data_IF_708887529584
#
_entry.id   IF_708887529584
#
_cell.length_a   1.000
_cell.length_b   1.000
_cell.length_c   1.000
_cell.angle_alpha   90.00
_cell.angle_beta   90.00
_cell.angle_gamma   90.00
#
_symmetry.space_group_name_H-M   'P 1'
#
loop_
_entity.id
_entity.type
_entity.pdbx_description
1 polymer ?
#
# COMPACT_ATOMS: atom_id res chain seq x y z
N UNK A 1 38.59 -6.21 -1.99
CA UNK A 1 38.22 -5.00 -2.30
C UNK A 1 36.46 -4.99 -2.52
N UNK A 2 36.33 -3.68 -2.47
CA UNK A 2 34.79 -3.44 -2.98
C UNK A 2 34.78 -2.65 -3.91
N UNK A 3 34.91 -2.96 -5.29
CA UNK A 3 34.89 -2.67 -6.58
C UNK A 3 33.49 -1.56 -6.81
N UNK A 4 33.57 -0.51 -6.71
CA UNK A 4 32.41 0.37 -7.14
C UNK A 4 32.75 0.56 -8.13
N UNK A 5 31.18 -0.34 -9.36
CA UNK A 5 31.46 -0.09 -10.55
C UNK A 5 30.05 0.91 -10.55
N UNK A 6 30.49 2.30 -11.77
CA UNK A 6 29.39 2.89 -11.99
C UNK A 6 28.59 2.01 -13.09
N UNK A 7 27.30 1.89 -12.73
CA UNK A 7 26.56 1.14 -13.59
C UNK A 7 25.46 2.26 -14.56
N UNK A 8 26.12 2.35 -15.83
CA UNK A 8 25.19 3.37 -17.07
C UNK A 8 24.24 3.09 -16.65
N UNK A 9 23.03 4.41 -16.57
CA UNK A 9 22.18 4.19 -16.45
C UNK A 9 21.06 3.54 -17.87
N UNK A 10 20.44 3.01 -18.09
CA UNK A 10 19.73 1.63 -18.91
C UNK A 10 19.14 2.71 -19.64
N UNK A 11 19.18 3.24 -20.78
CA UNK A 11 18.93 4.08 -22.07
C UNK A 11 17.42 3.86 -22.90
N UNK A 12 16.88 2.23 -22.43
CA UNK A 12 15.94 1.93 -22.71
C UNK A 12 14.62 1.42 -21.85
N UNK A 13 14.88 2.29 -20.76
CA UNK A 13 14.26 2.04 -19.36
C UNK A 13 12.42 3.16 -19.92
N UNK A 14 11.87 1.79 -19.84
CA UNK A 14 10.17 2.95 -20.03
C UNK A 14 9.61 3.79 -18.60
N UNK A 15 9.62 4.84 -18.49
CA UNK A 15 9.25 5.89 -17.51
C UNK A 15 7.61 6.22 -17.83
N UNK A 16 7.08 5.82 -19.13
CA UNK A 16 5.70 6.46 -19.59
C UNK A 16 4.85 6.18 -18.60
N UNK A 17 4.26 6.91 -18.14
CA UNK A 17 2.63 6.29 -17.49
C UNK A 17 1.61 6.44 -18.45
N UNK A 18 1.52 6.41 -19.50
CA UNK A 18 0.39 6.59 -20.61
C UNK A 18 -0.10 5.40 -20.88
N UNK A 19 -0.18 3.97 -20.42
CA UNK A 19 -0.49 3.01 -20.23
C UNK A 19 -0.99 2.87 -18.91
N UNK A 20 -0.49 3.34 -17.80
CA UNK A 20 -1.15 3.76 -16.60
C UNK A 20 0.48 3.18 -15.91
N UNK A 21 -0.06 2.25 -14.46
CA UNK A 21 1.15 2.05 -13.58
C UNK A 21 0.77 0.53 -13.08
N UNK A 22 1.63 -0.32 -12.75
CA UNK A 22 1.49 -1.28 -11.94
C UNK A 22 1.78 -0.98 -10.42
N UNK A 23 1.29 -1.08 -9.63
CA UNK A 23 1.15 -0.44 -8.27
C UNK A 23 1.70 -1.47 -7.39
N UNK A 24 2.38 -1.58 -6.37
CA UNK A 24 2.43 -3.39 -5.68
C UNK A 24 2.84 -2.69 -4.16
N UNK A 25 2.46 -3.23 -3.34
CA UNK A 25 2.29 -3.39 -1.75
C UNK A 25 3.52 -4.63 -1.10
N UNK A 26 4.42 -4.71 -0.74
CA UNK A 26 5.50 -5.83 -0.41
C UNK A 26 5.15 -6.03 0.95
N UNK A 27 5.25 -7.48 1.08
CA UNK A 27 4.79 -7.95 2.10
C UNK A 27 5.73 -8.81 2.19
N UNK A 28 6.18 -9.56 3.16
CA UNK A 28 6.96 -10.70 3.98
C UNK A 28 6.50 -12.13 3.14
N UNK A 29 5.36 -12.08 2.89
CA UNK A 29 4.49 -13.03 2.43
C UNK A 29 4.32 -13.11 1.16
N UNK A 30 4.49 -12.22 0.59
CA UNK A 30 3.51 -11.57 -0.94
C UNK A 30 3.87 -10.18 -1.67
N UNK A 31 4.31 -10.54 -2.93
CA UNK A 31 4.22 -9.49 -3.53
C UNK A 31 2.57 -9.06 -3.65
N UNK A 32 1.49 -8.26 -3.43
CA UNK A 32 0.64 -8.04 -3.77
C UNK A 32 0.87 -6.57 -4.85
N UNK A 33 -0.11 -6.82 -6.28
CA UNK A 33 0.35 -6.08 -7.07
C UNK A 33 -1.19 -5.65 -7.60
N UNK A 34 -1.46 -4.62 -8.38
CA UNK A 34 -2.42 -4.41 -9.07
C UNK A 34 -2.44 -2.95 -10.25
N UNK A 35 -3.02 -3.52 -11.50
CA UNK A 35 -3.15 -2.62 -12.83
C UNK A 35 -4.07 -1.58 -12.73
N UNK A 36 -3.20 -0.59 -12.82
CA UNK A 36 -3.98 0.78 -13.00
C UNK A 36 -3.65 1.18 -14.23
N UNK A 37 -5.04 1.79 -14.87
CA UNK A 37 -5.03 2.63 -15.89
C UNK A 37 -4.37 4.15 -16.09
N UNK A 38 -4.32 5.12 -16.94
CA UNK A 38 -3.10 6.11 -16.67
C UNK A 38 -4.63 6.80 -16.21
N UNK A 39 -6.13 7.08 -16.31
CA UNK A 39 -7.13 7.57 -15.76
C UNK A 39 -7.35 6.69 -14.42
N UNK A 40 -6.37 6.28 -13.94
CA UNK A 40 -6.42 5.88 -12.48
C UNK A 40 -7.07 4.28 -12.15
N UNK A 41 -8.10 4.12 -13.69
CA UNK A 41 -9.11 2.90 -12.87
C UNK A 41 -8.20 1.96 -12.32
N UNK A 42 -9.26 0.62 -11.53
CA UNK A 42 -8.64 -0.45 -11.52
C UNK A 42 -9.26 -1.19 -12.61
N UNK A 43 -7.96 -2.17 -13.29
CA UNK A 43 -7.85 -2.97 -14.31
C UNK A 43 -7.70 -5.05 -13.99
N UNK A 44 -7.32 -4.77 -12.54
CA UNK A 44 -7.22 -6.26 -11.85
C UNK A 44 -6.30 -6.26 -11.43
N UNK A 45 -5.79 -6.88 -10.04
CA UNK A 45 -4.85 -7.34 -9.39
C UNK A 45 -4.71 -9.17 -9.03
N UNK A 46 -3.66 -8.74 -8.14
CA UNK A 46 -3.03 -10.68 -7.92
C UNK A 46 -1.91 -10.20 -6.57
N UNK A 47 -1.81 -11.66 -6.28
CA UNK A 47 -0.56 -11.61 -5.25
C UNK A 47 0.61 -12.77 -5.73
N UNK A 48 2.05 -12.54 -5.55
CA UNK A 48 2.52 -13.36 -5.31
C UNK A 48 3.35 -14.03 -4.33
N UNK A 49 2.81 -14.93 -4.23
CA UNK A 49 3.14 -16.01 -3.13
C UNK A 49 4.24 -16.57 -2.43
N UNK A 50 4.59 -16.18 -1.55
CA UNK A 50 6.67 -16.79 -1.35
C UNK A 50 6.15 -17.25 0.18
N UNK A 51 7.09 -18.49 0.87
CA UNK A 51 6.56 -18.85 2.23
C UNK A 51 8.01 -18.83 2.61
N UNK A 52 8.76 -17.99 3.32
CA UNK A 52 9.87 -17.98 4.63
C UNK A 52 9.88 -19.03 5.36
N UNK A 53 9.10 -19.37 6.01
CA UNK A 53 8.50 -20.00 7.36
C UNK A 53 9.86 -21.95 7.23
N UNK A 54 10.85 -21.56 7.91
CA UNK A 54 11.75 -22.59 7.97
C UNK A 54 12.79 -22.77 6.61
N UNK A 55 13.34 -21.29 6.72
CA UNK A 55 13.87 -21.18 5.15
C UNK A 55 15.39 -20.48 5.77
N UNK A 56 16.42 -20.88 5.36
CA UNK A 56 17.38 -19.81 5.75
C UNK A 56 17.50 -18.46 5.07
N UNK A 57 18.25 -17.70 5.39
CA UNK A 57 18.54 -16.04 4.75
C UNK A 57 18.78 -16.21 3.40
N UNK A 58 19.67 -16.75 2.90
CA UNK A 58 20.47 -17.20 1.84
C UNK A 58 18.90 -17.46 0.71
N UNK A 59 18.17 -18.54 1.35
CA UNK A 59 16.78 -19.65 0.39
C UNK A 59 15.63 -18.40 0.23
N UNK A 60 15.40 -17.57 1.60
CA UNK A 60 14.10 -16.36 1.27
C UNK A 60 14.85 -14.96 0.60
N UNK A 61 16.26 -15.22 0.45
CA UNK A 61 16.31 -14.17 -0.61
C UNK A 61 15.93 -15.05 -2.12
N UNK A 62 16.79 -16.02 -2.59
CA UNK A 62 16.36 -16.33 -3.69
C UNK A 62 15.22 -16.43 -4.32
N UNK A 63 14.11 -16.95 -3.41
CA UNK A 63 12.42 -16.72 -3.42
C UNK A 63 12.36 -15.72 -3.83
N UNK A 64 12.61 -14.50 -2.80
CA UNK A 64 12.36 -13.11 -2.89
C UNK A 64 12.45 -12.74 -4.87
N UNK A 65 13.92 -13.04 -4.78
CA UNK A 65 14.73 -12.52 -6.12
C UNK A 65 13.62 -13.22 -7.42
N UNK A 66 13.35 -14.64 -7.00
CA UNK A 66 12.21 -15.09 -8.35
C UNK A 66 11.15 -14.34 -8.16
N UNK A 67 10.57 -14.13 -6.75
CA UNK A 67 8.86 -13.48 -7.62
C UNK A 67 9.43 -12.17 -7.81
N UNK A 68 10.10 -11.41 -7.55
CA UNK A 68 10.58 -10.34 -8.16
C UNK A 68 10.54 -10.16 -9.47
N UNK A 69 11.21 -11.55 -10.40
CA UNK A 69 11.39 -11.49 -11.45
C UNK A 69 9.80 -11.36 -12.56
N UNK A 70 9.55 -12.23 -11.56
CA UNK A 70 7.22 -12.49 -11.68
C UNK A 70 6.83 -11.31 -12.18
N UNK A 71 7.16 -10.71 -11.06
CA UNK A 71 6.67 -9.20 -10.93
C UNK A 71 7.05 -8.20 -12.00
N UNK A 72 8.22 -8.11 -12.07
CA UNK A 72 8.89 -7.10 -12.87
C UNK A 72 8.62 -7.80 -14.36
N UNK A 73 8.29 -9.06 -14.79
CA UNK A 73 8.12 -9.62 -16.19
C UNK A 73 6.65 -9.49 -16.46
N UNK A 74 5.68 -9.29 -15.34
CA UNK A 74 4.30 -8.58 -15.54
C UNK A 74 4.21 -7.42 -15.80
N UNK A 75 5.07 -6.74 -15.02
CA UNK A 75 5.07 -5.02 -15.34
C UNK A 75 5.12 -5.16 -17.07
N UNK A 76 6.75 -5.34 -17.47
CA UNK A 76 6.79 -5.58 -18.85
C UNK A 76 6.19 -5.58 -19.82
N UNK A 77 4.87 -6.84 -19.45
CA UNK A 77 3.98 -7.36 -20.04
C UNK A 77 3.00 -6.73 -20.56
N UNK A 78 2.65 -5.95 -19.39
CA UNK A 78 1.45 -4.64 -19.31
C UNK A 78 2.35 -3.14 -20.05
N UNK A 79 3.44 -3.77 -20.67
CA UNK A 79 3.93 -2.30 -20.88
C UNK A 79 3.91 -1.25 -19.66
N UNK A 80 3.88 -1.28 -18.48
CA UNK A 80 3.57 -0.37 -17.47
C UNK A 80 5.16 0.16 -16.63
N UNK A 81 5.36 1.06 -16.05
CA UNK A 81 6.17 1.22 -15.04
C UNK A 81 6.08 0.90 -13.15
N UNK A 82 6.38 0.88 -12.56
CA UNK A 82 6.26 0.14 -11.25
C UNK A 82 5.97 1.03 -10.50
N UNK A 83 5.16 1.16 -9.25
CA UNK A 83 4.94 1.77 -8.46
C UNK A 83 5.66 1.35 -6.98
N UNK A 84 6.16 1.50 -5.99
CA UNK A 84 6.31 1.38 -4.76
C UNK A 84 6.02 1.98 -3.53
N UNK A 85 5.85 1.82 -2.68
CA UNK A 85 6.21 2.95 -1.36
C UNK A 85 7.93 2.75 -0.94
N UNK A 86 8.41 4.41 -0.67
CA UNK A 86 9.75 4.74 -0.47
C UNK A 86 9.84 3.66 1.25
N UNK A 87 11.04 3.15 1.39
CA UNK A 87 10.72 3.06 2.99
C UNK A 87 11.21 3.83 3.46
N UNK A 88 10.70 4.26 4.57
CA UNK A 88 10.91 4.98 6.05
C UNK A 88 12.33 4.27 6.91
N UNK A 89 13.58 5.01 6.03
CA UNK A 89 14.72 4.83 7.22
C UNK A 89 14.13 5.64 8.35
N UNK A 90 13.86 6.75 8.30
CA UNK A 90 14.02 7.75 9.38
C UNK A 90 13.59 7.20 10.40
N UNK A 91 12.23 6.16 10.20
CA UNK A 91 11.94 5.72 11.67
C UNK A 91 12.59 4.74 12.36
N UNK A 92 13.89 3.84 12.02
CA UNK A 92 14.85 3.58 13.14
C UNK A 92 15.19 4.22 13.90
N UNK A 93 15.12 5.03 13.52
CA UNK A 93 16.11 6.71 14.70
C UNK A 93 14.85 6.82 15.88
N UNK A 94 14.12 6.67 16.14
CA UNK A 94 13.58 6.89 17.28
C UNK A 94 12.06 5.32 17.28
N UNK A 95 12.27 4.56 18.64
CA UNK A 95 11.58 3.81 18.89
C UNK A 95 12.10 2.97 20.03
N UNK A 96 11.82 3.26 20.88
CA UNK A 96 11.65 2.78 22.47
C UNK A 96 11.99 1.61 22.89
N UNK A 97 13.56 1.34 23.83
CA UNK A 97 14.93 0.50 24.32
C UNK A 97 14.07 -0.53 24.43
N UNK A 98 12.89 -1.08 24.52
CA UNK A 98 12.14 -1.67 25.80
C UNK A 98 11.64 -3.30 24.68
N UNK A 99 12.39 -4.30 24.09
CA UNK A 99 11.73 -5.80 24.06
C UNK A 99 11.73 -5.96 22.60
N UNK A 100 11.35 -7.35 22.16
CA UNK A 100 11.53 -7.99 21.03
C UNK A 100 11.19 -6.85 19.72
N UNK A 101 9.94 -6.15 20.23
CA UNK A 101 9.56 -4.74 18.52
C UNK A 101 10.89 -4.55 18.21
N UNK A 102 11.74 -4.04 18.38
CA UNK A 102 13.15 -3.38 17.98
C UNK A 102 13.38 -4.34 17.40
N UNK A 103 13.70 -5.46 17.38
CA UNK A 103 14.40 -6.82 16.93
C UNK A 103 13.44 -6.95 15.21
N UNK A 104 12.04 -7.30 15.82
CA UNK A 104 11.00 -7.45 14.86
C UNK A 104 10.99 -6.54 13.76
N UNK A 105 11.10 -5.59 13.88
CA UNK A 105 11.62 -4.21 13.25
C UNK A 105 12.38 -4.06 12.31
N UNK A 106 13.38 -4.11 12.75
CA UNK A 106 14.86 -4.44 11.93
C UNK A 106 14.66 -5.49 10.78
N UNK A 107 14.71 -6.95 11.60
CA UNK A 107 13.73 -7.54 10.54
C UNK A 107 13.19 -7.64 9.87
N UNK A 108 11.87 -7.04 9.97
CA UNK A 108 11.15 -5.95 8.39
C UNK A 108 12.09 -5.56 7.67
N UNK A 109 12.26 -4.31 8.25
CA UNK A 109 13.12 -3.32 7.65
C UNK A 109 14.42 -4.16 6.37
N UNK A 110 14.85 -5.20 7.17
CA UNK A 110 15.98 -5.85 6.18
C UNK A 110 14.85 -6.93 5.23
N UNK A 111 14.11 -6.87 5.54
CA UNK A 111 13.14 -7.74 4.66
C UNK A 111 13.17 -6.98 3.27
N UNK A 112 12.36 -5.99 3.73
CA UNK A 112 11.58 -4.90 2.73
C UNK A 112 12.88 -4.51 1.98
N UNK A 113 14.20 -4.01 2.23
CA UNK A 113 15.40 -3.12 1.88
C UNK A 113 15.44 -4.62 0.93
N UNK A 114 15.39 -5.83 0.83
CA UNK A 114 15.78 -7.08 -0.17
C UNK A 114 14.80 -7.39 -0.74
N UNK A 115 13.44 -6.81 -1.04
CA UNK A 115 12.17 -6.99 -1.77
C UNK A 115 12.48 -5.78 -3.07
N UNK A 116 12.46 -4.08 -2.31
CA UNK A 116 13.20 -3.46 -3.11
C UNK A 116 14.20 -3.77 -3.98
N UNK A 117 15.19 -3.92 -3.20
CA UNK A 117 16.42 -4.11 -4.19
C UNK A 117 16.28 -5.13 -5.02
N UNK A 118 15.74 -6.20 -4.94
CA UNK A 118 15.59 -7.38 -5.97
C UNK A 118 14.54 -6.80 -7.12
N UNK A 119 13.73 -5.98 -6.71
CA UNK A 119 12.21 -5.10 -7.79
C UNK A 119 13.62 -4.28 -8.43
N UNK A 120 13.78 -3.40 -7.76
CA UNK A 120 15.30 -2.56 -8.73
C UNK A 120 15.98 -3.15 -9.65
N UNK A 121 16.70 -3.96 -9.24
CA UNK A 121 18.00 -4.72 -10.04
C UNK A 121 17.42 -5.77 -11.06
N UNK A 122 16.20 -5.96 -11.12
CA UNK A 122 15.49 -6.48 -12.27
C UNK A 122 14.61 -5.58 -12.97
N UNK A 123 14.28 -4.82 -12.62
CA UNK A 123 13.68 -3.78 -13.40
C UNK A 123 14.45 -2.79 -13.83
N UNK A 124 15.59 -2.71 -13.47
CA UNK A 124 16.72 -1.91 -14.46
C UNK A 124 17.24 -2.85 -16.10
N UNK A 125 17.22 -4.42 -15.53
CA UNK A 125 17.47 -5.45 -16.24
C UNK A 125 16.58 -5.66 -17.79
N UNK A 126 15.56 -4.96 -17.45
CA UNK A 126 14.11 -5.23 -18.34
C UNK A 126 13.73 -4.25 -18.63
N UNK A 127 14.48 -2.46 -18.64
CA UNK A 127 13.94 -1.52 -18.84
C UNK A 127 12.74 -0.60 -18.51
N UNK A 128 12.51 -1.49 -17.11
CA UNK A 128 11.32 -1.14 -16.76
C UNK A 128 10.99 -0.24 -16.01
N UNK A 129 10.83 0.95 -15.53
CA UNK A 129 11.02 2.47 -14.18
C UNK A 129 10.03 1.72 -13.06
N UNK A 130 10.82 2.26 -12.30
CA UNK A 130 10.28 2.20 -10.80
C UNK A 130 10.26 3.46 -10.15
N UNK A 131 9.21 3.90 -9.94
CA UNK A 131 8.49 5.18 -8.82
C UNK A 131 8.51 4.53 -7.53
N UNK A 132 8.86 5.48 -6.50
CA UNK A 132 9.15 5.48 -5.37
C UNK A 132 8.11 6.69 -5.00
N UNK A 133 6.98 6.13 -4.15
CA UNK A 133 5.97 6.76 -3.51
C UNK A 133 5.52 6.98 -2.21
N UNK A 134 5.35 8.26 -1.40
CA UNK A 134 5.53 8.28 0.18
C UNK A 134 4.27 6.87 1.00
N UNK A 135 4.71 6.22 1.52
CA UNK A 135 3.46 5.33 1.99
C UNK A 135 2.70 5.69 3.21
N UNK A 136 2.71 6.74 3.33
CA UNK A 136 1.58 7.91 4.16
C UNK A 136 0.15 7.32 3.55
N UNK A 137 -0.52 6.31 5.08
CA UNK A 137 -1.72 5.99 4.54
C UNK A 137 -2.48 5.15 3.61
N UNK A 138 -1.87 4.39 2.37
CA UNK A 138 -2.03 4.05 1.29
C UNK A 138 -2.84 2.87 1.56
N UNK A 139 -2.77 2.22 2.72
CA UNK A 139 -2.96 0.42 3.17
C UNK A 139 -4.73 0.87 3.66
N UNK A 140 -4.76 2.24 4.45
CA UNK A 140 -5.96 2.49 4.91
C UNK A 140 -7.13 3.28 3.89
N UNK A 141 -6.94 3.81 3.49
CA UNK A 141 -6.87 4.45 2.03
C UNK A 141 -7.58 3.54 1.12
N UNK A 142 -7.00 2.59 0.42
CA UNK A 142 -6.95 1.09 -0.17
C UNK A 142 -7.94 0.14 0.40
N UNK A 143 -8.07 -0.01 1.61
CA UNK A 143 -9.02 -0.63 2.61
C UNK A 143 -10.53 0.52 2.74
N UNK A 144 -10.66 1.47 3.00
CA UNK A 144 -11.71 2.28 3.00
C UNK A 144 -12.47 2.17 1.74
N UNK A 145 -11.87 2.25 0.18
CA UNK A 145 -12.38 3.16 -0.73
C UNK A 145 -12.48 2.30 -1.10
N UNK A 146 -11.50 0.86 -1.36
CA UNK A 146 -11.39 0.14 -2.90
C UNK A 146 -11.88 -1.29 -2.71
N UNK A 147 -11.19 -1.74 -1.18
CA UNK A 147 -11.56 -2.90 -0.59
C UNK A 147 -12.44 -3.99 -1.09
N UNK A 148 -13.61 -3.59 -0.53
CA UNK A 148 -15.21 -3.93 -0.97
C UNK A 148 -15.45 -3.46 -2.16
N UNK A 149 -15.15 -2.35 -2.71
CA UNK A 149 -15.57 -1.68 -3.71
C UNK A 149 -15.04 -3.05 -5.36
N UNK A 150 -14.02 -3.82 -5.20
CA UNK A 150 -13.59 -4.52 -5.84
C UNK A 150 -13.44 -6.32 -5.63
N UNK A 151 -14.11 -6.24 -4.53
CA UNK A 151 -13.84 -7.86 -3.94
C UNK A 151 -12.86 -8.25 -3.37
N UNK A 152 -11.58 -6.69 -3.58
CA UNK A 152 -10.00 -7.22 -3.16
C UNK A 152 -9.29 -7.28 -1.73
N UNK A 153 -7.98 -8.36 -1.79
CA UNK A 153 -7.30 -7.97 -0.23
C UNK A 153 -6.78 -6.67 0.13
N UNK A 154 -6.48 -6.66 1.26
CA UNK A 154 -6.18 -5.22 1.67
C UNK A 154 -4.79 -5.00 0.78
N UNK A 155 -4.22 -5.97 1.09
CA UNK A 155 -2.85 -5.20 0.32
C UNK A 155 -2.98 -5.37 -0.90
N UNK A 156 -3.80 -5.80 -1.79
CA UNK A 156 -4.15 -5.36 -3.21
C UNK A 156 -4.73 -4.10 -3.29
N UNK A 157 -5.77 -3.88 -2.26
CA UNK A 157 -5.99 -1.92 -2.22
C UNK A 157 -5.31 -1.68 -2.04
N UNK A 158 -3.83 -1.78 -1.04
CA UNK A 158 -3.19 -0.70 -1.03
C UNK A 158 -2.02 -0.74 -2.22
N UNK A 159 -1.66 -2.02 -3.13
CA UNK A 159 -1.05 -1.82 -3.93
C UNK A 159 -1.64 -1.22 -5.07
N UNK A 160 -3.39 -0.96 -4.91
CA UNK A 160 -3.69 0.04 -6.28
C UNK A 160 -3.69 1.55 -5.87
N UNK A 161 -4.21 1.62 -4.60
CA UNK A 161 -3.89 3.06 -3.98
C UNK A 161 -2.18 3.57 -3.97
N UNK A 162 -1.40 2.75 -4.26
CA UNK A 162 0.42 3.13 -4.22
C UNK A 162 0.04 3.26 -5.91
N UNK A 163 -0.27 2.87 -6.86
CA UNK A 163 -0.09 3.03 -8.32
C UNK A 163 -0.63 3.97 -8.58
N UNK A 164 -1.82 4.02 -8.25
CA UNK A 164 -2.91 5.83 -8.41
C UNK A 164 -1.92 6.50 -7.77
N UNK A 165 -1.31 6.66 -6.50
CA UNK A 165 -0.22 7.41 -6.29
C UNK A 165 0.98 8.30 -7.11
N UNK A 166 1.58 6.72 -7.85
CA UNK A 166 2.15 6.81 -8.87
C UNK A 166 2.06 8.18 -10.20
N UNK A 167 0.68 7.57 -10.51
CA UNK A 167 0.27 9.00 -11.49
C UNK A 167 -0.26 10.14 -11.26
N UNK A 168 -0.12 10.41 -9.89
CA UNK A 168 -0.86 11.88 -8.39
C UNK A 168 -2.17 12.15 -8.17
N UNK A 169 -2.54 11.24 -8.26
CA UNK A 169 -4.09 10.96 -7.41
C UNK A 169 -3.52 11.06 -6.25
N UNK A 170 -3.99 12.24 -5.15
CA UNK A 170 -4.03 12.27 -3.96
C UNK A 170 -5.09 11.78 -3.17
N UNK A 171 -5.67 10.90 -3.44
CA UNK A 171 -6.66 9.71 -2.15
C UNK A 171 -7.19 10.50 -1.37
N UNK A 172 -7.70 11.35 -1.68
CA UNK A 172 -8.81 12.10 -0.85
C UNK A 172 -9.92 11.45 0.07
N UNK A 173 -10.58 11.35 1.07
CA UNK A 173 -11.28 11.05 1.76
C UNK A 173 -12.79 11.42 1.25
N UNK A 174 -13.31 10.41 0.90
CA UNK A 174 -14.67 10.42 0.30
C UNK A 174 -15.80 11.64 1.02
N UNK A 175 -16.38 12.56 0.85
CA UNK A 175 -17.15 13.92 1.03
C UNK A 175 -17.67 13.12 2.03
N UNK A 176 -18.62 12.19 2.37
CA UNK A 176 -19.46 11.54 3.66
C UNK A 176 -18.69 11.22 4.74
N UNK A 177 -17.02 11.01 4.57
CA UNK A 177 -16.52 10.84 5.46
C UNK A 177 -15.67 12.09 6.07
N UNK A 178 -15.81 13.19 5.31
CA UNK A 178 -15.43 14.08 5.54
C UNK A 178 -15.81 15.38 6.65
N UNK A 179 -17.29 14.55 7.08
CA UNK A 179 -17.98 15.24 8.22
C UNK A 179 -17.07 14.32 9.57
N UNK A 180 -16.31 13.66 9.66
CA UNK A 180 -15.70 12.81 10.64
C UNK A 180 -14.07 13.70 11.05
N UNK A 181 -13.94 14.56 10.29
CA UNK A 181 -12.62 14.63 10.20
C UNK A 181 -13.02 16.15 11.12
N UNK A 182 -11.80 16.11 11.87
CA UNK A 182 -12.06 17.14 13.09
C UNK A 182 -11.65 18.46 12.36
N UNK A 183 -10.05 18.63 11.73
CA UNK A 183 -9.62 19.23 11.20
C UNK A 183 -9.20 19.60 9.88
N UNK A 184 -9.89 20.37 9.05
CA UNK A 184 -10.74 20.28 8.04
C UNK A 184 -9.55 20.86 7.15
N UNK A 185 -8.96 21.72 6.95
CA UNK A 185 -7.96 22.39 6.98
C UNK A 185 -6.86 21.63 6.68
N UNK A 186 -6.38 20.91 7.14
CA UNK A 186 -5.20 20.07 7.39
C UNK A 186 -4.75 19.12 6.12
N UNK A 187 -3.59 18.46 5.96
CA UNK A 187 -2.88 18.07 4.65
C UNK A 187 -4.09 16.94 4.57
N UNK A 188 -4.41 16.47 3.60
CA UNK A 188 -5.13 15.07 3.07
C UNK A 188 -4.83 14.40 3.48
N UNK A 189 -3.46 13.59 3.44
CA UNK A 189 -2.43 12.62 4.52
C UNK A 189 -3.08 12.68 5.94
N UNK A 190 -3.08 13.95 6.55
CA UNK A 190 -3.87 13.84 7.86
C UNK A 190 -5.17 13.51 7.73
N UNK A 191 -5.69 14.26 7.35
CA UNK A 191 -7.48 13.62 6.92
C UNK A 191 -7.93 12.11 7.11
N UNK A 192 -6.62 11.06 6.61
CA UNK A 192 -7.12 9.96 6.88
C UNK A 192 -6.48 9.33 8.38
N UNK A 193 -5.52 10.09 8.73
CA UNK A 193 -4.52 9.81 10.04
C UNK A 193 -5.99 10.02 11.01
N UNK A 194 -6.62 11.02 11.39
CA UNK A 194 -8.03 11.81 11.68
C UNK A 194 -8.78 10.42 11.96
N UNK A 195 -9.17 10.28 10.94
CA UNK A 195 -10.20 9.72 10.25
C UNK A 195 -10.03 8.06 10.72
N UNK A 196 -8.93 7.39 10.85
CA UNK A 196 -8.45 6.39 11.11
C UNK A 196 -8.66 5.97 12.75
N UNK A 197 -7.98 7.22 13.06
CA UNK A 197 -8.18 6.86 14.07
C UNK A 197 -9.43 7.57 15.25
N UNK A 198 -10.25 8.01 14.22
CA UNK A 198 -11.87 8.58 15.13
C UNK A 198 -12.57 7.44 14.70
N UNK A 199 -12.65 6.73 13.26
CA UNK A 199 -13.35 5.25 13.25
C UNK A 199 -13.16 4.19 14.31
N UNK A 200 -12.01 4.12 14.17
CA UNK A 200 -11.00 2.77 14.71
C UNK A 200 -11.90 1.32 15.15
N UNK A 201 -12.52 1.03 14.31
CA UNK A 201 -13.39 0.21 13.90
C UNK A 201 -13.48 -0.78 13.43
N UNK A 202 -13.70 -1.98 13.49
CA UNK A 202 -13.04 -3.43 12.73
C UNK A 202 -13.75 -3.11 11.13
N UNK A 203 -13.04 -3.87 10.39
CA UNK A 203 -13.02 -3.55 8.93
C UNK A 203 -14.58 -3.87 8.41
N UNK A 204 -15.24 -5.09 8.73
CA UNK A 204 -16.45 -5.52 8.92
C UNK A 204 -17.52 -5.12 9.18
N UNK A 205 -17.26 -4.24 10.35
CA UNK A 205 -18.42 -3.24 10.73
C UNK A 205 -17.86 -1.58 9.82
N UNK A 206 -16.93 -1.91 9.50
CA UNK A 206 -17.16 -0.16 8.73
C UNK A 206 -17.96 0.00 7.21
N UNK A 207 -17.90 -1.18 7.11
CA UNK A 207 -18.57 -1.72 5.34
C UNK A 207 -19.91 -2.15 5.97
N UNK A 208 -20.55 -2.58 7.03
CA UNK A 208 -21.54 -2.62 7.66
C UNK A 208 -22.46 -0.87 7.57
N UNK A 209 -21.81 0.07 7.71
CA UNK A 209 -21.96 1.40 7.76
C UNK A 209 -21.76 2.62 6.64
N UNK A 210 -20.54 2.05 5.70
CA UNK A 210 -20.50 2.42 4.69
C UNK A 210 -20.53 2.08 3.66
N UNK A 211 -21.18 2.35 2.57
CA UNK A 211 -21.33 1.36 0.99
C UNK A 211 -20.06 2.74 0.35
N UNK A 212 -19.21 1.54 -0.09
CA UNK A 212 -17.92 2.13 -1.26
C UNK A 212 -18.55 2.34 -2.22
N UNK A 213 -19.34 1.46 -2.89
CA UNK A 213 -20.15 1.81 -4.30
C UNK A 213 -21.00 3.03 -4.13
N UNK A 214 -21.43 3.49 -2.93
CA UNK A 214 -22.40 5.11 -2.78
C UNK A 214 -21.56 5.84 -2.02
N UNK A 215 -19.80 6.36 -2.52
CA UNK A 215 -19.69 7.19 -1.50
C UNK A 215 -20.01 8.29 -1.13
N UNK A 216 -21.32 8.98 -1.41
CA UNK A 216 -21.99 10.03 -1.09
C UNK A 216 -22.96 9.50 -0.15
N UNK A 217 -23.39 8.35 0.06
CA UNK A 217 -24.78 8.48 1.00
C UNK A 217 -23.92 8.59 2.28
N UNK A 218 -24.82 8.45 3.12
CA UNK A 218 -24.53 8.75 4.56
C UNK A 218 -23.72 7.45 5.44
N UNK A 219 -22.91 7.61 6.48
CA UNK A 219 -23.04 6.39 7.59
C UNK A 219 -24.09 6.08 8.01
N UNK A 220 -24.78 5.06 8.03
CA UNK A 220 -25.29 3.97 8.55
C UNK A 220 -25.44 3.80 9.88
N UNK A 221 -25.26 5.39 10.14
CA UNK A 221 -24.89 5.22 11.74
C UNK A 221 -26.24 4.68 12.79
N UNK A 222 -26.95 4.59 12.39
CA UNK A 222 -28.65 3.89 12.91
C UNK A 222 -28.23 2.47 12.98
N UNK A 223 -27.65 2.10 12.52
CA UNK A 223 -27.02 0.57 12.78
C UNK A 223 -25.52 0.35 13.53
N UNK A 224 -25.40 1.11 14.41
CA UNK A 224 -24.48 1.14 14.88
C UNK A 224 -24.80 0.60 16.59
N UNK A 225 -26.12 0.23 16.92
CA UNK A 225 -26.79 -0.11 18.25
C UNK A 225 -26.09 -1.76 18.02
N UNK A 226 -26.35 -2.15 17.16
CA UNK A 226 -25.72 -3.68 16.62
C UNK A 226 -24.20 -4.20 16.93
N UNK A 227 -23.44 -2.86 17.55
CA UNK A 227 -22.01 -2.98 17.75
C UNK A 227 -21.43 -2.56 19.18
N UNK A 228 -22.29 -3.68 20.21
CA UNK A 228 -22.20 -3.56 21.39
C UNK A 228 -20.46 -3.50 22.05
N UNK A 229 -20.10 -3.98 21.40
CA UNK A 229 -18.13 -4.05 21.58
C UNK A 229 -17.37 -2.78 21.25
N UNK A 230 -18.17 -2.21 20.26
CA UNK A 230 -17.02 -1.17 19.31
C UNK A 230 -17.98 0.56 19.97
N UNK A 231 -19.40 -0.12 21.08
CA UNK A 231 -19.98 1.51 21.00
C UNK A 231 -19.59 2.58 21.34
N UNK A 232 -18.13 2.57 22.42
CA UNK A 232 -17.56 3.28 22.82
C UNK A 232 -16.85 3.90 22.04
N UNK A 233 -16.40 3.74 20.95
CA UNK A 233 -15.29 4.56 19.92
C UNK A 233 -16.90 5.09 19.25
N UNK A 234 -17.56 4.61 18.67
CA UNK A 234 -18.87 5.25 17.75
C UNK A 234 -19.38 5.98 18.82
N UNK A 235 -19.68 6.32 19.55
CA UNK A 235 -19.91 7.16 20.85
C UNK A 235 -19.06 8.48 20.32
N UNK A 236 -18.18 8.48 19.40
CA UNK A 236 -16.58 9.35 19.25
C UNK A 236 -17.52 10.06 17.35
N UNK A 237 -18.45 9.33 16.78
CA UNK A 237 -18.94 9.84 15.54
C UNK A 237 -19.92 10.75 15.79
N UNK A 238 -21.26 10.45 17.05
CA UNK A 238 -21.94 10.83 17.52
C UNK A 238 -22.40 12.50 17.45
N UNK A 239 -20.65 13.16 17.91
CA UNK A 239 -20.57 14.39 18.58
C UNK A 239 -20.03 15.60 17.43
N UNK A 240 -21.20 15.28 16.38
CA UNK A 240 -21.09 16.26 15.39
C UNK A 240 -22.26 17.18 14.67
#
# INVERSE_FOLDING_TARGET
MKCLVDVPENSHTNYSTSDGTIGVDCNLEHFAWANVTKDGNYKGSGALRFSILGKSIGQITKIIEAEAVRLVDLAERYNKPIVIEKLDTTQSKTGDRYGNKHANRMKSMFAYEKMTSAILGRADKRGVAVFQVNPAYTSIAGKMKYMRKFGISIHQSAAFTIGRRGLGYKEKVPRVLQLYIPKKDAHHWSHWHQLNNRLAIRTHHFYQLYDANRPNEALQIERLDVFENEKKKLAKLSVL
#
